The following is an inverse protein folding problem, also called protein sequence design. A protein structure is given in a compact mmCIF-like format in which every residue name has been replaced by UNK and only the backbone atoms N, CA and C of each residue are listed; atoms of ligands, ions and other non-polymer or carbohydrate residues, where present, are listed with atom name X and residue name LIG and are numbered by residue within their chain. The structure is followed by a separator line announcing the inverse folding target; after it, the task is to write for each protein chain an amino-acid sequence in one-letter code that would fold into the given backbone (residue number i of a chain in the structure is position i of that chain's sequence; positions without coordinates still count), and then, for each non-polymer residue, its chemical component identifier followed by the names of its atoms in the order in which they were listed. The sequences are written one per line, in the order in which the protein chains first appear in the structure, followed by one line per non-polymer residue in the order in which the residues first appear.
data_IF_837485477801
#
_entry.id   IF_837485477801
#
_cell.length_a   1.000
_cell.length_b   1.000
_cell.length_c   1.000
_cell.angle_alpha   90.00
_cell.angle_beta   90.00
_cell.angle_gamma   90.00
#
_symmetry.space_group_name_H-M   'P 1'
#
loop_
_entity.id
_entity.type
_entity.pdbx_description
1 polymer ?
#
# COMPACT_ATOMS: atom_id res chain seq x y z
N UNK A 1 -18.36 21.98 -7.98
CA UNK A 1 -16.93 22.61 -7.79
C UNK A 1 -17.14 22.60 -6.38
N UNK A 2 -17.85 23.59 -5.65
CA UNK A 2 -17.40 23.39 -3.89
C UNK A 2 -17.82 22.25 -3.50
N UNK A 3 -18.72 21.37 -3.57
CA UNK A 3 -18.75 19.91 -3.23
C UNK A 3 -17.50 19.34 -3.33
N UNK A 4 -17.07 19.13 -4.88
CA UNK A 4 -15.50 18.49 -5.00
C UNK A 4 -14.59 19.33 -4.62
N UNK A 5 -14.14 20.15 -4.26
CA UNK A 5 -13.24 20.83 -3.28
C UNK A 5 -13.16 20.25 -1.78
N UNK A 6 -14.55 20.09 -1.53
CA UNK A 6 -14.77 19.93 -0.13
C UNK A 6 -14.18 17.96 -0.31
N UNK A 7 -14.60 17.34 -1.14
CA UNK A 7 -14.43 15.57 -1.17
C UNK A 7 -13.03 15.96 -1.33
N UNK A 8 -12.18 16.50 -1.92
CA UNK A 8 -10.45 16.91 -2.17
C UNK A 8 -10.09 17.00 -0.64
N UNK A 9 -10.36 18.21 -0.27
CA UNK A 9 -10.09 18.33 1.29
C UNK A 9 -10.19 17.86 2.48
N UNK A 10 -11.65 17.43 2.23
CA UNK A 10 -12.03 16.32 3.35
C UNK A 10 -11.42 14.73 3.24
N UNK A 11 -11.03 14.48 2.10
CA UNK A 11 -10.23 13.32 1.68
C UNK A 11 -8.98 13.24 1.82
N UNK A 12 -8.21 14.45 1.46
CA UNK A 12 -6.29 14.22 1.56
C UNK A 12 -6.27 14.67 3.28
N UNK A 13 -7.25 15.16 4.43
CA UNK A 13 -7.35 15.69 5.68
C UNK A 13 -7.82 14.17 6.29
N UNK A 14 -8.39 13.16 5.52
CA UNK A 14 -8.95 11.90 6.16
C UNK A 14 -7.57 11.17 5.75
N UNK A 15 -6.78 10.96 4.60
CA UNK A 15 -5.47 10.42 4.21
C UNK A 15 -4.54 10.06 5.27
N UNK A 16 -4.09 11.96 5.60
CA UNK A 16 -2.90 12.21 6.51
C UNK A 16 -3.29 11.75 7.71
N UNK A 17 -4.20 12.01 8.63
CA UNK A 17 -4.81 11.86 9.58
C UNK A 17 -4.86 10.04 9.93
N UNK A 18 -5.34 9.56 9.19
CA UNK A 18 -5.10 8.02 8.91
C UNK A 18 -4.21 7.34 8.63
N UNK A 19 -3.60 7.69 7.96
CA UNK A 19 -1.54 7.32 8.57
C UNK A 19 -1.07 7.73 8.99
N UNK A 20 -0.89 8.93 9.88
CA UNK A 20 -0.66 8.86 11.35
C UNK A 20 -1.46 8.12 12.41
N UNK A 21 -2.89 7.94 12.15
CA UNK A 21 -3.42 6.81 13.00
C UNK A 21 -2.54 5.57 13.18
N UNK A 22 -2.65 4.97 11.90
CA UNK A 22 -2.21 3.84 11.47
C UNK A 22 -0.80 3.16 11.94
N UNK A 23 0.15 4.41 11.66
CA UNK A 23 1.73 4.02 12.28
C UNK A 23 1.41 4.55 13.68
N UNK A 24 0.71 4.94 13.96
CA UNK A 24 0.90 4.59 15.99
C UNK A 24 0.52 3.57 16.56
N UNK A 25 -0.90 3.05 15.68
CA UNK A 25 -1.49 2.09 15.86
C UNK A 25 -1.05 0.56 15.40
N UNK A 26 0.19 0.52 14.47
CA UNK A 26 1.01 -0.09 13.89
C UNK A 26 1.93 -0.47 15.15
N UNK A 27 2.66 0.69 15.57
CA UNK A 27 4.15 0.86 16.40
C UNK A 27 3.56 0.48 17.82
N UNK A 28 2.56 1.07 18.31
CA UNK A 28 1.75 0.18 19.70
C UNK A 28 1.22 -1.19 19.78
N UNK A 29 1.08 -1.66 18.62
CA UNK A 29 0.95 -3.60 18.19
C UNK A 29 1.83 -3.86 18.63
N UNK A 30 3.00 -3.70 17.67
CA UNK A 30 4.21 -4.22 17.61
C UNK A 30 5.00 -4.19 19.15
N UNK A 31 4.98 -3.05 19.91
CA UNK A 31 5.23 -3.25 21.18
C UNK A 31 4.53 -4.08 22.27
N UNK A 32 3.10 -4.07 22.07
CA UNK A 32 2.35 -5.19 22.64
C UNK A 32 1.91 -6.80 22.59
N UNK A 33 2.97 -6.63 21.10
CA UNK A 33 3.07 -8.39 20.69
C UNK A 33 4.54 -8.93 20.71
N UNK A 34 5.53 -7.81 21.37
CA UNK A 34 6.71 -8.24 21.42
C UNK A 34 8.05 -8.29 20.03
N UNK A 35 7.34 -7.89 19.03
CA UNK A 35 7.33 -7.87 17.78
C UNK A 35 7.89 -6.53 17.20
N UNK A 36 9.30 -6.76 16.18
CA UNK A 36 9.41 -5.42 15.92
C UNK A 36 8.38 -4.27 14.96
N UNK A 37 8.45 -3.05 14.92
CA UNK A 37 7.89 -2.22 14.71
C UNK A 37 7.94 -2.53 13.04
N UNK A 38 9.43 -3.17 12.13
CA UNK A 38 8.99 -3.16 11.34
C UNK A 38 8.31 -4.48 10.79
N UNK A 39 8.10 -5.31 11.69
CA UNK A 39 7.43 -6.56 11.53
C UNK A 39 5.70 -5.98 11.10
N UNK A 40 5.17 -5.34 12.22
CA UNK A 40 3.78 -4.75 11.86
C UNK A 40 3.86 -4.22 10.34
N UNK A 41 4.68 -3.10 10.08
CA UNK A 41 4.84 -2.64 8.94
C UNK A 41 4.32 -3.20 7.68
N UNK A 42 5.78 -4.25 7.68
CA UNK A 42 5.87 -5.37 6.47
C UNK A 42 4.45 -6.34 6.47
N UNK A 43 3.88 -6.51 7.21
CA UNK A 43 2.36 -6.95 7.13
C UNK A 43 1.27 -6.39 6.99
N UNK A 44 0.75 -6.00 8.89
CA UNK A 44 -0.78 -5.63 8.65
C UNK A 44 -0.19 -3.74 7.57
N UNK A 45 0.42 -2.56 7.97
CA UNK A 45 0.62 -1.86 7.15
C UNK A 45 0.40 -2.03 5.41
N UNK A 46 1.59 -2.91 5.24
CA UNK A 46 1.97 -3.17 3.80
C UNK A 46 0.39 -4.00 3.15
N UNK A 47 -0.16 -5.11 3.62
CA UNK A 47 -0.93 -5.42 3.27
C UNK A 47 -2.49 -4.82 3.26
N UNK A 48 -3.20 -4.24 4.55
CA UNK A 48 -3.77 -3.26 4.73
C UNK A 48 -3.76 -2.08 3.56
N UNK A 49 -2.93 -1.52 3.11
CA UNK A 49 -2.51 -0.27 1.98
C UNK A 49 -2.86 -0.82 1.49
N UNK A 50 -2.37 -2.14 0.42
CA UNK A 50 -2.75 -2.96 -0.95
C UNK A 50 -3.88 -3.82 -0.71
N UNK A 51 -5.20 -2.98 0.40
CA UNK A 51 -6.53 -4.01 0.48
C UNK A 51 -6.98 -3.72 -0.85
N UNK A 52 -7.65 -2.57 -0.98
CA UNK A 52 -8.17 -1.69 -2.11
C UNK A 52 -8.00 -2.61 -3.21
N UNK A 53 -6.89 -2.59 -4.13
CA UNK A 53 -5.84 -2.78 -4.71
C UNK A 53 -6.20 -4.19 -4.83
N UNK A 54 -6.17 -5.32 -4.24
CA UNK A 54 -6.70 -6.67 -3.97
C UNK A 54 -7.80 -6.81 -4.60
N UNK A 55 -8.44 -5.70 -3.21
CA UNK A 55 -9.98 -6.18 -4.08
C UNK A 55 -10.82 -5.82 -5.43
N UNK A 56 -10.31 -5.00 -5.78
CA UNK A 56 -10.35 -4.12 -6.78
C UNK A 56 -9.85 -5.41 -8.58
N UNK A 57 -8.25 -5.66 -8.11
CA UNK A 57 -7.77 -7.08 -8.68
C UNK A 57 -8.81 -8.17 -8.98
N UNK A 58 -9.00 -8.51 -7.74
CA UNK A 58 -9.92 -9.90 -7.13
C UNK A 58 -11.52 -9.71 -7.92
N UNK A 59 -11.80 -8.46 -7.70
CA UNK A 59 -13.24 -8.57 -8.60
C UNK A 59 -13.38 -8.34 -9.89
N UNK A 60 -12.27 -7.64 -10.37
CA UNK A 60 -11.83 -7.62 -11.99
C UNK A 60 -11.78 -9.87 -12.30
N UNK A 61 -11.20 -9.85 -11.56
CA UNK A 61 -10.10 -11.51 -12.29
C UNK A 61 -11.99 -12.36 -12.10
N UNK A 62 -12.68 -12.31 -11.06
CA UNK A 62 -13.69 -12.82 -10.91
C UNK A 62 -14.75 -12.56 -11.90
N UNK A 63 -15.18 -11.04 -12.44
CA UNK A 63 -15.63 -11.46 -13.64
C UNK A 63 -14.74 -11.16 -14.86
N UNK A 64 -14.30 -12.33 -15.28
CA UNK A 64 -13.71 -12.34 -16.16
C UNK A 64 -12.95 -11.26 -17.12
N UNK A 65 -12.58 -10.55 -16.44
CA UNK A 65 -11.75 -9.00 -16.69
C UNK A 65 -10.30 -8.93 -16.42
N UNK A 66 -9.68 -10.30 -16.79
CA UNK A 66 -8.03 -10.80 -16.73
C UNK A 66 -6.85 -9.84 -16.60
N UNK A 67 -7.36 -8.60 -18.14
CA UNK A 67 -6.79 -7.75 -18.56
C UNK A 67 -6.64 -6.44 -17.45
N UNK A 68 -7.63 -6.29 -16.85
CA UNK A 68 -8.20 -4.93 -15.84
C UNK A 68 -7.67 -5.60 -14.47
N UNK A 69 -7.72 -6.61 -14.02
CA UNK A 69 -6.86 -7.31 -12.47
C UNK A 69 -5.13 -7.32 -13.46
N UNK A 70 -4.66 -7.85 -14.58
CA UNK A 70 -3.26 -7.45 -14.49
C UNK A 70 -2.75 -6.44 -14.44
N UNK A 71 -3.81 -5.28 -15.41
CA UNK A 71 -3.00 -3.71 -15.33
C UNK A 71 -2.89 -3.06 -14.16
N UNK A 72 -4.49 -3.50 -12.97
CA UNK A 72 -3.91 -2.62 -11.95
C UNK A 72 -3.11 -3.11 -11.09
N UNK A 73 -2.35 -4.78 -10.68
CA UNK A 73 -1.19 -5.28 -10.46
C UNK A 73 0.12 -3.92 -10.74
N UNK A 74 -0.11 -4.50 -12.22
CA UNK A 74 1.47 -3.44 -12.71
C UNK A 74 1.10 -2.00 -12.89
N UNK A 75 0.20 -1.65 -12.65
CA UNK A 75 -0.10 -0.30 -12.58
C UNK A 75 0.37 0.42 -11.22
N UNK A 76 -0.42 0.07 -10.40
CA UNK A 76 -0.29 0.18 -9.02
C UNK A 76 1.45 -0.10 -8.35
N UNK A 77 2.24 -1.08 -8.95
CA UNK A 77 3.76 -1.41 -8.78
C UNK A 77 4.47 0.00 -9.71
N UNK A 78 3.89 0.32 -10.67
CA UNK A 78 5.26 0.94 -11.55
C UNK A 78 4.67 2.66 -10.62
N UNK A 79 3.08 2.61 -10.41
CA UNK A 79 3.16 3.87 -9.64
C UNK A 79 3.41 3.92 -8.18
N UNK A 80 3.81 3.37 -7.35
CA UNK A 80 4.59 3.13 -6.02
C UNK A 80 6.15 3.44 -6.74
N UNK A 81 6.47 2.97 -7.25
CA UNK A 81 8.19 3.05 -8.15
C UNK A 81 8.61 4.61 -8.24
N UNK A 82 7.68 4.33 -9.68
CA UNK A 82 8.23 5.84 -10.30
C UNK A 82 6.97 6.89 -9.76
N UNK A 83 6.18 7.27 -8.86
CA UNK A 83 5.69 8.54 -8.64
C UNK A 83 5.76 8.45 -6.96
N UNK A 84 5.53 7.29 -6.30
CA UNK A 84 5.53 7.74 -5.27
C UNK A 84 6.94 7.45 -4.56
N UNK A 85 7.86 6.79 -4.31
CA UNK A 85 9.26 6.66 -4.25
C UNK A 85 9.69 7.61 -4.72
N UNK A 86 9.56 8.30 -6.39
CA UNK A 86 10.23 9.07 -7.07
C UNK A 86 10.00 10.42 -6.20
N UNK A 87 8.84 10.98 -6.02
CA UNK A 87 8.36 12.15 -5.12
C UNK A 87 9.06 11.94 -3.99
N UNK A 88 9.08 10.83 -2.54
CA UNK A 88 9.54 10.45 -1.76
C UNK A 88 10.76 10.96 -1.47
N UNK A 89 11.69 10.38 -2.53
CA UNK A 89 12.99 10.81 -2.59
C UNK A 89 13.40 12.06 -3.09
N UNK A 90 12.76 13.18 -3.54
CA UNK A 90 12.71 14.64 -4.26
C UNK A 90 12.17 15.32 -3.09
N UNK A 91 11.50 14.40 -1.85
CA UNK A 91 11.71 15.74 -0.57
C UNK A 91 12.14 15.19 0.64
N UNK A 92 12.37 14.18 0.60
CA UNK A 92 13.06 13.79 1.74
C UNK A 92 14.28 13.07 0.80
N UNK A 93 15.88 13.28 1.73
CA UNK A 93 16.59 12.20 1.57
C UNK A 93 16.47 10.78 2.06
N UNK A 94 16.21 9.85 1.65
CA UNK A 94 15.86 8.26 1.52
C UNK A 94 16.71 7.62 2.04
N UNK A 95 17.19 7.35 3.98
CA UNK A 95 18.23 6.89 4.35
C UNK A 95 18.17 5.07 4.22
N UNK A 96 19.15 4.15 3.26
CA UNK A 96 18.73 2.69 2.35
C UNK A 96 19.38 2.26 3.21
N UNK A 97 18.92 1.38 3.87
CA UNK A 97 19.63 -0.32 4.37
C UNK A 97 20.85 -0.94 4.02
N UNK A 98 21.64 -1.47 4.08
CA UNK A 98 22.40 -2.72 3.32
C UNK A 98 21.12 -3.56 2.63
N UNK A 99 20.87 -4.44 3.76
CA UNK A 99 19.33 -5.14 3.42
C UNK A 99 19.01 -5.00 1.94
N UNK A 100 18.25 -3.69 1.97
CA UNK A 100 17.37 -3.29 0.76
C UNK A 100 18.19 -3.47 -0.88
N UNK A 101 19.31 -3.13 -0.37
CA UNK A 101 20.01 -3.36 -1.72
C UNK A 101 20.16 -4.27 -2.02
N UNK A 102 20.43 -5.48 -0.80
CA UNK A 102 21.03 -7.06 -1.40
C UNK A 102 20.35 -8.02 -1.60
N UNK A 103 18.84 -7.77 -1.09
CA UNK A 103 18.39 -8.92 -0.59
C UNK A 103 16.83 -8.49 -0.82
N UNK A 104 16.31 -7.05 -0.89
CA UNK A 104 14.91 -6.84 -1.08
C UNK A 104 14.48 -6.59 -2.48
N UNK A 105 15.57 -5.65 -3.11
CA UNK A 105 15.76 -5.63 -4.57
C UNK A 105 16.07 -6.44 -5.39
N UNK A 106 17.09 -6.85 -5.05
CA UNK A 106 16.92 -8.16 -5.91
C UNK A 106 15.85 -9.28 -5.82
N UNK A 107 15.20 -9.40 -4.68
CA UNK A 107 14.42 -10.35 -4.86
C UNK A 107 13.04 -9.48 -5.74
N UNK A 108 12.52 -8.74 -5.43
CA UNK A 108 11.33 -7.76 -6.12
C UNK A 108 11.72 -7.96 -7.60
N UNK A 109 13.14 -7.19 -8.27
CA UNK A 109 13.24 -7.90 -9.41
C UNK A 109 13.00 -9.10 -10.04
N UNK A 110 13.68 -10.42 -9.65
CA UNK A 110 13.42 -11.14 -9.85
C UNK A 110 12.03 -12.00 -9.82
N UNK A 111 10.70 -11.29 -8.85
CA UNK A 111 9.51 -11.86 -8.97
C UNK A 111 8.98 -10.83 -9.88
N UNK A 112 9.43 -9.41 -10.21
CA UNK A 112 8.79 -8.83 -11.72
C UNK A 112 9.28 -9.29 -12.50
N UNK A 113 10.65 -10.43 -12.75
CA UNK A 113 10.96 -11.37 -13.78
C UNK A 113 9.48 -12.22 -14.10
N UNK A 114 9.72 -12.78 -13.04
CA UNK A 114 8.48 -13.94 -13.05
C UNK A 114 7.40 -13.65 -13.47
N UNK A 115 6.74 -12.06 -13.34
CA UNK A 115 5.61 -11.69 -13.37
C UNK A 115 4.85 -11.91 -15.15
N UNK A 116 6.69 -11.45 -15.68
CA UNK A 116 6.38 -10.98 -16.54
C UNK A 116 6.56 -12.37 -17.74
N UNK A 117 6.99 -13.65 -17.14
CA UNK A 117 6.93 -14.64 -17.45
C UNK A 117 5.45 -15.17 -17.67
N UNK A 118 4.86 -15.32 -16.65
CA UNK A 118 3.69 -15.71 -16.01
C UNK A 118 2.47 -15.00 -17.09
N UNK A 119 2.37 -13.50 -17.00
CA UNK A 119 1.70 -12.98 -17.89
C UNK A 119 1.93 -12.74 -20.08
N UNK A 120 3.03 -13.60 -19.92
CA UNK A 120 3.71 -13.45 -21.33
C UNK A 120 2.79 -14.35 -22.71
N UNK A 121 1.83 -15.05 -21.81
CA UNK A 121 0.79 -15.99 -22.88
C UNK A 121 -0.37 -15.32 -22.45
N UNK A 122 -0.81 -14.36 -21.98
CA UNK A 122 -2.06 -13.39 -21.29
C UNK A 122 -2.71 -14.22 -21.10
N UNK A 123 -2.74 -15.12 -20.49
CA UNK A 123 -2.76 -16.13 -19.39
C UNK A 123 -2.43 -16.96 -17.74
N UNK A 124 -2.80 -16.39 -16.92
CA UNK A 124 -2.41 -17.12 -15.62
C UNK A 124 -3.37 -18.32 -14.87
N UNK A 125 -2.58 -19.52 -15.10
CA UNK A 125 -3.08 -20.41 -14.66
C UNK A 125 -2.65 -20.70 -12.96
N UNK A 126 -3.73 -21.64 -12.74
CA UNK A 126 -4.12 -21.99 -11.07
C UNK A 126 -2.48 -22.26 -10.42
N UNK A 127 -1.84 -22.86 -11.72
CA UNK A 127 -0.72 -23.19 -11.02
C UNK A 127 0.29 -21.96 -10.22
N UNK A 128 0.43 -20.99 -11.46
CA UNK A 128 1.42 -19.68 -11.60
C UNK A 128 0.71 -18.84 -10.36
N UNK A 129 -0.53 -18.78 -10.04
CA UNK A 129 -1.16 -18.44 -9.20
C UNK A 129 -0.82 -18.64 -7.85
N UNK A 130 -1.05 -20.38 -7.42
CA UNK A 130 -0.31 -21.04 -6.24
C UNK A 130 1.04 -20.71 -6.53
N UNK A 131 1.66 -20.80 -7.50
CA UNK A 131 3.43 -20.33 -7.08
C UNK A 131 3.77 -18.76 -6.25
N UNK A 132 3.27 -17.99 -6.71
CA UNK A 132 3.24 -16.89 -6.99
C UNK A 132 2.48 -16.23 -5.28
N UNK A 133 1.69 -16.58 -4.80
CA UNK A 133 1.32 -16.99 -3.21
C UNK A 133 1.58 -17.57 -2.38
N UNK A 134 2.03 -18.89 -3.06
CA UNK A 134 2.98 -19.46 -2.11
C UNK A 134 4.37 -18.15 -1.66
N UNK A 135 4.80 -18.31 -2.52
CA UNK A 135 6.13 -16.85 -2.98
C UNK A 135 6.20 -15.85 -1.79
N UNK A 136 4.76 -15.10 -2.01
CA UNK A 136 4.24 -14.33 -1.08
C UNK A 136 4.45 -14.77 0.49
N UNK A 137 3.64 -16.04 1.07
CA UNK A 137 3.75 -16.90 2.03
C UNK A 137 4.87 -16.56 2.91
N UNK A 138 6.08 -17.35 1.90
CA UNK A 138 7.47 -17.56 2.07
C UNK A 138 8.40 -16.71 2.29
N UNK A 139 8.24 -15.47 1.35
CA UNK A 139 8.93 -13.86 1.80
C UNK A 139 8.42 -13.50 3.21
N UNK A 140 7.30 -13.45 3.50
CA UNK A 140 6.51 -12.58 4.42
C UNK A 140 6.76 -13.55 5.75
N UNK A 141 7.18 -14.89 5.98
CA UNK A 141 7.20 -15.63 6.51
C UNK A 141 8.96 -15.59 6.97
N UNK A 142 9.82 -15.52 6.13
CA UNK A 142 10.95 -15.33 6.08
C UNK A 142 11.24 -13.76 6.77
N UNK A 143 10.98 -13.14 6.22
CA UNK A 143 10.75 -11.65 6.60
C UNK A 143 11.02 -11.47 8.59
N UNK A 144 9.54 -11.69 8.54
CA UNK A 144 9.40 -12.06 10.42
C UNK A 144 9.89 -12.48 11.07
N UNK A 145 10.80 -14.06 10.36
CA UNK A 145 11.45 -14.58 11.15
C UNK A 145 12.87 -13.83 11.66
N UNK A 146 13.29 -12.87 9.95
CA UNK A 146 14.78 -12.65 10.93
C UNK A 146 14.58 -11.18 11.41
N UNK A 147 12.94 -10.61 11.30
CA UNK A 147 12.92 -8.95 12.24
C UNK A 147 12.74 -9.81 13.29
N UNK A 148 12.38 -11.19 13.99
CA UNK A 148 12.67 -11.12 15.53
C UNK A 148 13.84 -11.33 16.21
N UNK A 149 15.05 -11.61 15.58
CA UNK A 149 16.35 -11.47 15.76
C UNK A 149 16.97 -9.85 15.89
N UNK A 150 16.04 -8.85 15.74
CA UNK A 150 16.89 -7.94 15.83
C UNK A 150 16.06 -6.91 16.56
N UNK A 151 15.90 -7.71 18.11
CA UNK A 151 14.85 -7.05 18.95
C UNK A 151 15.58 -5.33 19.74
N UNK A 152 17.51 -5.68 19.11
CA UNK A 152 17.80 -3.97 19.68
C UNK A 152 17.46 -2.63 19.42
N UNK A 153 17.13 -2.50 18.24
CA UNK A 153 17.01 -1.09 17.36
C UNK A 153 15.73 -0.01 17.79
N UNK A 154 14.93 -1.07 17.74
CA UNK A 154 13.60 -0.05 17.43
C UNK A 154 12.91 0.43 18.59
N UNK A 155 13.83 0.18 19.66
CA UNK A 155 13.01 0.56 21.15
C UNK A 155 13.09 1.75 21.35
N UNK A 156 13.86 2.73 20.61
CA UNK A 156 14.44 4.18 21.32
C UNK A 156 13.78 4.82 20.55
N UNK A 157 13.22 4.71 19.33
CA UNK A 157 12.39 5.63 18.58
C UNK A 157 10.96 5.81 18.76
N UNK A 158 10.30 4.60 19.48
CA UNK A 158 8.95 4.59 19.45
C UNK A 158 8.14 5.51 20.66
N UNK A 159 6.85 6.19 19.85
CA UNK A 159 5.81 6.83 21.32
C UNK A 159 5.75 5.91 22.35
N UNK A 160 5.24 6.32 23.53
CA UNK A 160 5.16 5.60 24.71
C UNK A 160 3.87 4.97 23.98
N UNK A 161 4.11 3.64 24.31
CA UNK A 161 3.42 2.25 24.06
C UNK A 161 2.16 2.72 24.72
N UNK A 162 0.83 2.88 23.73
CA UNK A 162 -0.73 2.38 24.55
C UNK A 162 -0.60 1.84 25.43
N UNK A 163 -1.25 1.49 26.53
CA UNK A 163 -1.62 0.20 27.44
C UNK A 163 -2.58 -0.79 26.85
N UNK A 164 -3.22 -0.97 26.23
CA UNK A 164 -4.41 -1.37 25.91
C UNK A 164 -3.71 -2.23 24.23
N UNK A 165 -3.92 -3.13 24.02
CA UNK A 165 -3.61 -3.97 22.53
C UNK A 165 -4.88 -3.81 22.08
N UNK A 166 -6.05 -3.57 22.58
CA UNK A 166 -7.41 -3.38 21.46
C UNK A 166 -7.28 -2.12 21.55
N UNK A 167 -7.52 -0.55 22.36
CA UNK A 167 -7.12 0.33 21.65
C UNK A 167 -5.80 0.60 20.32
N UNK A 168 -4.71 -0.48 20.98
CA UNK A 168 -3.77 -0.21 19.20
C UNK A 168 -4.61 -0.77 18.07
N UNK A 169 -5.44 -2.06 18.54
CA UNK A 169 -5.49 -2.42 17.06
C UNK A 169 -6.87 -1.85 16.60
N UNK A 170 -7.82 -1.45 17.02
CA UNK A 170 -8.84 -0.28 17.02
C UNK A 170 -8.53 0.95 16.07
N UNK A 171 -7.15 1.53 16.50
CA UNK A 171 -6.11 2.73 15.80
C UNK A 171 -5.54 1.91 14.49
N UNK A 172 -5.30 0.61 14.53
CA UNK A 172 -4.63 -0.01 13.29
C UNK A 172 -6.16 0.21 12.10
N UNK A 173 -7.33 0.01 13.05
CA UNK A 173 -8.35 -0.49 11.69
C UNK A 173 -8.72 1.08 11.85
N UNK A 174 -9.09 1.95 12.42
CA UNK A 174 -9.31 3.09 12.33
C UNK A 174 -8.39 3.77 11.05
N UNK A 175 -7.54 4.05 11.01
CA UNK A 175 -6.56 4.24 10.28
C UNK A 175 -6.40 3.48 8.87
N UNK A 176 -6.74 2.16 8.55
CA UNK A 176 -7.28 1.77 7.67
C UNK A 176 -8.23 2.38 6.97
N UNK A 177 -8.90 2.34 7.81
CA UNK A 177 -10.64 2.77 7.46
C UNK A 177 -10.48 4.24 7.16
N UNK A 178 -9.42 4.84 7.01
CA UNK A 178 -9.59 6.76 7.51
C UNK A 178 -8.54 6.61 5.70
N UNK A 179 -8.05 5.68 5.58
CA UNK A 179 -6.65 5.97 4.82
C UNK A 179 -7.44 5.24 2.86
N UNK A 180 -8.55 4.40 3.29
CA UNK A 180 -9.90 3.81 2.12
C UNK A 180 -10.84 4.63 2.04
N UNK A 181 -11.58 5.34 2.94
CA UNK A 181 -12.72 6.38 2.93
C UNK A 181 -11.92 7.59 2.32
N UNK A 182 -10.78 7.86 3.04
CA UNK A 182 -9.92 9.29 2.79
C UNK A 182 -9.64 9.65 0.92
N UNK A 183 -9.05 7.94 0.71
CA UNK A 183 -8.60 7.49 -0.81
C UNK A 183 -9.79 7.77 -1.52
N UNK A 184 -10.83 6.91 -1.23
CA UNK A 184 -12.67 7.57 -1.85
C UNK A 184 -12.97 8.78 -2.24
N UNK A 185 -12.83 9.60 -1.23
CA UNK A 185 -13.15 10.92 -1.29
C UNK A 185 -12.24 11.58 -1.65
N UNK A 186 -11.24 11.72 -2.11
CA UNK A 186 -10.19 12.22 -2.59
C UNK A 186 -10.16 12.52 -4.12
N UNK A 187 -10.64 10.98 -4.51
CA UNK A 187 -10.84 10.46 -5.66
C UNK A 187 -11.87 11.02 -6.82
N UNK A 188 -13.47 10.36 -6.13
CA UNK A 188 -14.62 11.21 -5.76
C UNK A 188 -14.36 12.80 -6.41
N UNK A 189 -13.74 13.94 -5.59
CA UNK A 189 -13.43 14.99 -6.18
C UNK A 189 -12.81 15.28 -7.11
N UNK A 190 -11.86 14.49 -7.47
CA UNK A 190 -11.12 14.72 -8.26
C UNK A 190 -11.58 14.47 -9.82
N UNK A 191 -12.67 13.11 -9.93
CA UNK A 191 -13.06 12.66 -10.57
C UNK A 191 -14.23 14.40 -11.14
N UNK A 192 -14.57 14.88 -10.32
CA UNK A 192 -16.07 15.40 -10.79
C UNK A 192 -15.48 16.67 -11.18
N UNK A 193 -14.04 16.86 -10.65
CA UNK A 193 -13.40 17.99 -10.92
C UNK A 193 -12.68 18.14 -12.95
N UNK A 194 -12.54 16.71 -13.13
CA UNK A 194 -11.58 16.77 -14.10
C UNK A 194 -12.72 16.48 -15.35
N UNK A 195 -13.89 15.49 -14.70
CA UNK A 195 -15.42 15.81 -15.70
C UNK A 195 -15.60 17.18 -16.48
N UNK A 196 -15.51 18.44 -15.66
CA UNK A 196 -15.94 19.33 -15.42
C UNK A 196 -14.87 19.95 -16.27
N UNK A 197 -13.73 19.75 -16.01
CA UNK A 197 -12.87 20.58 -17.17
C UNK A 197 -12.41 19.59 -18.41
N UNK A 198 -13.54 18.88 -18.86
CA UNK A 198 -13.83 18.15 -20.29
C UNK A 198 -12.72 17.16 -20.54
N UNK A 199 -12.52 16.49 -19.51
CA UNK A 199 -11.39 15.34 -19.71
C UNK A 199 -12.46 14.31 -19.58
N UNK A 200 -11.69 13.24 -21.07
CA UNK A 200 -12.51 12.01 -21.02
C UNK A 200 -12.63 10.74 -19.98
N UNK A 201 -13.56 9.89 -19.56
CA UNK A 201 -13.70 9.04 -19.22
C UNK A 201 -12.69 8.17 -19.15
N UNK A 202 -11.97 7.86 -20.06
CA UNK A 202 -10.95 7.03 -20.58
C UNK A 202 -9.59 7.67 -19.74
N UNK A 203 -8.96 9.08 -19.95
CA UNK A 203 -8.29 9.94 -19.08
C UNK A 203 -8.88 9.69 -18.01
N UNK A 204 -9.65 9.81 -17.45
CA UNK A 204 -9.98 10.04 -15.54
C UNK A 204 -9.69 8.40 -15.39
N UNK A 205 -10.04 7.44 -15.78
CA UNK A 205 -9.97 6.09 -15.61
C UNK A 205 -8.91 5.83 -15.25
N UNK A 206 -7.80 6.05 -16.01
CA UNK A 206 -6.56 5.38 -16.64
C UNK A 206 -5.40 6.23 -15.92
N UNK A 207 -5.89 7.41 -15.43
CA UNK A 207 -4.91 8.64 -14.36
C UNK A 207 -5.28 8.63 -13.14
N UNK A 208 -6.51 9.23 -12.82
CA UNK A 208 -6.91 9.73 -11.81
C UNK A 208 -7.74 8.45 -10.69
N UNK A 209 -8.94 7.61 -11.06
CA UNK A 209 -8.73 6.87 -10.55
C UNK A 209 -7.80 5.37 -10.45
N UNK A 210 -6.74 5.09 -10.86
CA UNK A 210 -5.55 4.42 -11.11
C UNK A 210 -4.39 5.08 -10.04
N UNK A 211 -3.87 5.67 -10.07
CA UNK A 211 -3.50 6.88 -9.35
C UNK A 211 -4.12 6.51 -7.46
N UNK A 212 -5.98 6.90 -7.36
CA UNK A 212 -6.38 6.96 -6.70
C UNK A 212 -6.29 6.01 -5.74
N UNK A 213 -6.14 4.50 -6.32
CA UNK A 213 -6.01 3.09 -4.97
C UNK A 213 -5.14 3.11 -4.29
N UNK A 214 -3.74 3.69 -4.78
CA UNK A 214 -2.37 3.54 -4.35
C UNK A 214 -2.24 4.77 -3.65
N UNK A 215 -3.38 5.76 -3.19
CA UNK A 215 -2.85 6.86 -2.16
C UNK A 215 -2.87 6.88 -0.63
N UNK A 216 -3.39 5.56 -0.15
CA UNK A 216 -2.91 5.14 0.93
C UNK A 216 -1.44 4.66 1.21
N UNK A 217 -1.09 3.85 0.04
CA UNK A 217 0.34 3.99 0.13
C UNK A 217 0.92 5.42 0.47
N UNK A 218 0.91 6.23 -0.52
CA UNK A 218 1.47 7.58 -0.45
C UNK A 218 1.49 8.35 0.68
N UNK A 219 0.34 8.36 1.25
CA UNK A 219 -0.24 8.79 2.43
C UNK A 219 1.04 8.46 3.39
N UNK A 220 1.00 7.18 3.50
CA UNK A 220 1.82 6.36 4.59
C UNK A 220 3.09 6.19 4.56
N UNK A 221 3.53 6.65 3.23
CA UNK A 221 4.91 6.83 2.74
C UNK A 221 5.57 7.90 3.22
N UNK A 222 4.95 9.21 2.94
CA UNK A 222 5.29 10.48 3.82
C UNK A 222 5.04 11.29 4.80
N UNK A 223 4.86 10.36 5.82
CA UNK A 223 4.29 10.56 7.07
C UNK A 223 4.87 9.70 8.22
#
# INVERSE_FOLDING_TARGET
MMLSLMWLALGLLLLTAGAEVLVRGGSSLALSWRISPLAVGLTVVAFGTSAPELAVSVRAALAGQGAIAAGNVVGSNSFNIAAILGLSALITPLAVHVRLIRIDIPLMLAVTAAGIVVLYDHTVTRFEGLCLVSGLVAYTAVTLFLARGSKAEAVEATPTPLRSTALASALVIAGLAGLVFGAEWFVRGAVDLARRAGMSEAVIGLTIVAAGTSLPELATSVV
#
